data_IF_806752441770
#
_entry.id   IF_806752441770
#
_cell.length_a   1.000
_cell.length_b   1.000
_cell.length_c   1.000
_cell.angle_alpha   90.00
_cell.angle_beta   90.00
_cell.angle_gamma   90.00
#
_symmetry.space_group_name_H-M   'P 1'
#
loop_
_entity.id
_entity.type
_entity.pdbx_description
1 polymer ?
#
# COMPACT_ATOMS: atom_id res chain seq x y z
N UNK A 1 -10.10 15.22 -17.45
CA UNK A 1 -9.89 16.75 -18.06
C UNK A 1 -11.56 17.00 -18.58
N UNK A 2 -12.43 15.71 -18.81
CA UNK A 2 -13.58 16.56 -19.03
C UNK A 2 -14.51 17.10 -18.18
N UNK A 3 -13.75 17.19 -16.53
CA UNK A 3 -14.87 18.30 -15.70
C UNK A 3 -14.04 18.95 -15.03
N UNK A 4 -14.51 20.15 -15.64
CA UNK A 4 -13.17 21.32 -15.08
C UNK A 4 -13.92 21.50 -13.69
N UNK A 5 -12.51 21.78 -12.89
CA UNK A 5 -12.22 21.81 -11.94
C UNK A 5 -12.83 23.46 -11.25
N UNK A 6 -13.92 23.57 -10.52
CA UNK A 6 -14.67 25.46 -10.53
C UNK A 6 -13.23 26.49 -10.13
N UNK A 7 -13.57 27.53 -10.80
CA UNK A 7 -12.37 28.65 -10.08
C UNK A 7 -12.79 28.82 -8.66
N UNK A 8 -13.72 28.64 -7.98
CA UNK A 8 -13.91 29.16 -6.69
C UNK A 8 -12.93 28.02 -5.44
N UNK A 9 -13.05 27.06 -6.16
CA UNK A 9 -12.31 26.12 -5.20
C UNK A 9 -10.36 26.56 -4.63
N UNK A 10 -10.41 26.08 -3.48
CA UNK A 10 -9.21 27.32 -2.99
C UNK A 10 -8.16 26.26 -3.62
N UNK A 11 -8.28 24.58 -3.23
CA UNK A 11 -7.16 23.22 -3.15
C UNK A 11 -7.75 22.44 -3.90
N UNK A 12 -7.18 21.82 -4.99
CA UNK A 12 -7.27 20.48 -5.01
C UNK A 12 -6.44 19.31 -4.92
N UNK A 13 -7.18 18.48 -4.57
CA UNK A 13 -6.42 17.10 -4.06
C UNK A 13 -6.78 15.95 -5.15
N UNK A 14 -5.76 15.17 -5.56
CA UNK A 14 -5.71 14.16 -6.37
C UNK A 14 -5.40 13.29 -5.36
N UNK A 15 -5.67 11.38 -5.11
CA UNK A 15 -5.30 10.20 -4.92
C UNK A 15 -4.41 9.54 -5.62
N UNK A 16 -4.07 10.16 -6.70
CA UNK A 16 -3.24 9.30 -7.76
C UNK A 16 -2.37 10.42 -8.73
N UNK A 17 -0.96 9.92 -8.41
CA UNK A 17 -0.75 10.66 -9.67
C UNK A 17 -0.35 10.27 -10.89
N UNK A 18 -1.63 10.19 -11.28
CA UNK A 18 -1.98 9.41 -12.49
C UNK A 18 -2.89 10.27 -13.65
N UNK A 19 -3.90 9.90 -14.39
CA UNK A 19 -4.68 10.45 -14.84
C UNK A 19 -6.14 11.47 -14.60
N UNK A 20 -6.10 10.56 -13.12
CA UNK A 20 -7.07 11.70 -12.40
C UNK A 20 -6.66 13.47 -11.94
N UNK A 21 -5.26 13.55 -11.89
CA UNK A 21 -4.35 14.35 -11.44
C UNK A 21 -4.55 15.27 -12.30
N UNK A 22 -4.89 14.83 -13.92
CA UNK A 22 -4.92 16.36 -15.23
C UNK A 22 -5.62 17.35 -14.82
N UNK A 23 -6.92 16.99 -14.10
CA UNK A 23 -8.02 17.69 -13.62
C UNK A 23 -7.26 19.12 -12.87
N UNK A 24 -6.50 18.01 -12.02
CA UNK A 24 -5.62 19.09 -10.72
C UNK A 24 -4.61 20.29 -11.55
N UNK A 25 -3.81 19.65 -12.73
CA UNK A 25 -3.01 20.53 -13.24
C UNK A 25 -3.71 21.38 -14.53
N UNK A 26 -5.00 21.12 -14.70
CA UNK A 26 -5.07 22.14 -15.33
C UNK A 26 -5.89 23.34 -14.76
N UNK A 27 -6.39 23.37 -13.73
CA UNK A 27 -6.93 24.14 -12.55
C UNK A 27 -5.53 24.96 -11.97
N UNK A 28 -4.59 24.57 -11.92
CA UNK A 28 -3.21 24.93 -11.60
C UNK A 28 -2.57 26.19 -12.58
N UNK A 29 -3.28 25.33 -13.97
CA UNK A 29 -2.69 26.17 -15.01
C UNK A 29 -3.82 27.57 -15.23
N UNK A 30 -4.29 26.74 -15.56
CA UNK A 30 -5.84 27.51 -15.74
C UNK A 30 -6.08 29.35 -14.29
N UNK A 31 -6.10 29.10 -12.92
CA UNK A 31 -6.59 29.65 -11.99
C UNK A 31 -5.40 29.79 -10.70
N UNK A 32 -4.54 29.17 -11.19
CA UNK A 32 -3.15 29.05 -10.08
C UNK A 32 -3.90 28.22 -8.64
N UNK A 33 -5.09 27.39 -8.98
CA UNK A 33 -5.43 26.59 -7.48
C UNK A 33 -4.41 25.51 -6.85
N UNK A 34 -3.77 25.78 -5.87
CA UNK A 34 -3.04 24.80 -5.47
C UNK A 34 -3.50 23.57 -5.14
N UNK A 35 -2.56 22.33 -5.81
CA UNK A 35 -2.65 20.89 -5.79
C UNK A 35 -1.61 20.04 -4.65
N UNK A 36 -2.78 19.17 -4.37
CA UNK A 36 -1.92 17.93 -3.53
C UNK A 36 -1.80 16.82 -3.98
N UNK A 37 -1.19 15.89 -3.92
CA UNK A 37 -1.49 14.57 -4.54
C UNK A 37 -1.10 13.34 -3.57
N UNK A 38 -1.73 12.44 -3.15
CA UNK A 38 -1.67 11.64 -2.15
C UNK A 38 -1.31 10.36 -2.81
N UNK A 39 0.03 9.76 -2.39
CA UNK A 39 0.11 8.36 -3.33
C UNK A 39 -0.10 7.16 -2.07
N UNK A 40 -1.35 6.43 -2.38
CA UNK A 40 -1.61 5.40 -1.58
C UNK A 40 -0.52 4.00 -2.20
N UNK A 41 -0.04 4.17 -3.49
CA UNK A 41 0.49 3.56 -3.68
C UNK A 41 1.88 3.87 -4.25
N UNK A 42 3.00 3.38 -5.35
CA UNK A 42 3.85 3.38 -6.69
C UNK A 42 3.10 3.55 -7.87
N UNK A 43 2.38 4.78 -8.27
CA UNK A 43 1.56 4.63 -9.46
C UNK A 43 2.06 4.20 -10.16
N UNK A 44 3.42 4.30 -10.81
CA UNK A 44 3.97 4.16 -12.01
C UNK A 44 4.85 2.81 -11.49
N UNK A 45 5.21 2.18 -10.77
CA UNK A 45 5.33 0.60 -10.36
C UNK A 45 4.64 -0.11 -10.25
N UNK A 46 2.96 0.39 -10.18
CA UNK A 46 1.93 -0.91 -9.87
C UNK A 46 1.63 -0.65 -11.53
N UNK A 47 1.78 0.14 -12.31
CA UNK A 47 1.88 0.46 -13.61
C UNK A 47 2.59 -0.67 -14.81
N UNK A 48 4.36 -0.81 -14.35
CA UNK A 48 5.11 -1.22 -14.91
C UNK A 48 4.46 -2.69 -14.74
N UNK A 49 4.20 -3.18 -13.35
CA UNK A 49 4.06 -5.00 -12.80
C UNK A 49 2.68 -5.41 -14.28
N UNK A 50 1.63 -4.42 -13.87
CA UNK A 50 0.12 -5.17 -15.18
C UNK A 50 0.38 -4.65 -16.19
N UNK A 51 1.35 -3.76 -17.16
CA UNK A 51 1.15 -3.88 -18.28
C UNK A 51 2.55 -4.72 -18.45
N UNK A 52 3.45 -5.22 -17.63
CA UNK A 52 4.29 -6.90 -17.42
C UNK A 52 3.27 -7.66 -17.59
N UNK A 53 2.47 -7.97 -17.18
CA UNK A 53 2.01 -9.11 -16.90
C UNK A 53 0.45 -9.68 -18.20
N UNK A 54 0.68 -8.19 -18.78
CA UNK A 54 -0.69 -7.88 -19.91
C UNK A 54 -0.10 -8.73 -20.93
N UNK A 55 -1.10 -9.48 -21.83
CA UNK A 55 -1.25 -9.32 -23.50
C UNK A 55 -1.05 -9.33 -24.49
N UNK A 56 -0.64 -7.68 -23.97
CA UNK A 56 -0.25 -6.41 -24.56
C UNK A 56 1.19 -6.55 -25.61
N UNK A 57 0.82 -6.06 -27.11
CA UNK A 57 1.89 -6.07 -27.92
C UNK A 57 3.08 -5.11 -27.21
N UNK A 58 4.36 -5.10 -27.11
CA UNK A 58 5.54 -4.16 -27.12
C UNK A 58 5.23 -3.21 -27.41
N UNK A 59 4.80 -2.62 -28.55
CA UNK A 59 4.34 -0.90 -28.82
C UNK A 59 3.45 -0.86 -27.83
N UNK A 60 2.41 -1.34 -27.96
CA UNK A 60 1.10 -1.14 -27.03
C UNK A 60 1.74 -0.78 -25.70
N UNK A 61 2.13 -1.97 -24.78
CA UNK A 61 2.95 -1.73 -23.46
C UNK A 61 4.33 -0.87 -23.53
N UNK A 62 4.90 0.08 -24.24
CA UNK A 62 5.84 1.05 -24.39
C UNK A 62 4.97 2.49 -24.41
N UNK A 63 4.09 2.69 -25.04
CA UNK A 63 3.32 3.60 -25.31
C UNK A 63 2.47 4.05 -24.09
N UNK A 64 2.00 3.02 -23.51
CA UNK A 64 1.10 3.02 -22.23
C UNK A 64 1.93 3.50 -21.30
N UNK A 65 3.11 2.87 -20.89
CA UNK A 65 4.50 3.02 -19.99
C UNK A 65 5.05 4.77 -20.05
N UNK A 66 5.39 4.82 -21.60
CA UNK A 66 5.60 6.55 -21.99
C UNK A 66 4.68 7.44 -21.59
N UNK A 67 3.26 6.97 -21.82
CA UNK A 67 2.30 8.21 -21.40
C UNK A 67 1.68 8.02 -20.25
N UNK A 68 2.13 7.34 -19.11
CA UNK A 68 2.12 6.86 -17.55
C UNK A 68 3.12 7.82 -17.14
N UNK A 69 4.31 7.94 -17.44
CA UNK A 69 5.48 8.35 -17.00
C UNK A 69 5.44 9.90 -17.09
N UNK A 70 5.05 10.30 -18.55
CA UNK A 70 4.60 11.75 -18.91
C UNK A 70 3.77 12.42 -18.03
N UNK A 71 2.73 11.93 -17.30
CA UNK A 71 1.44 12.13 -17.03
C UNK A 71 2.15 12.35 -15.20
N UNK A 72 2.46 10.95 -14.62
CA UNK A 72 3.32 11.47 -13.52
C UNK A 72 4.76 12.11 -13.10
N UNK A 73 5.65 12.37 -14.18
CA UNK A 73 6.25 13.32 -13.71
C UNK A 73 5.41 15.10 -13.97
N UNK A 74 4.69 14.81 -15.32
CA UNK A 74 3.60 16.34 -15.04
C UNK A 74 2.96 17.00 -13.63
N UNK A 75 2.45 15.71 -12.91
CA UNK A 75 1.96 15.64 -11.66
C UNK A 75 2.60 16.01 -10.84
N UNK A 76 4.00 15.34 -10.38
CA UNK A 76 4.87 15.87 -9.41
C UNK A 76 5.09 17.08 -9.84
N UNK A 77 5.62 17.56 -10.65
CA UNK A 77 6.13 18.51 -10.65
C UNK A 77 5.86 20.21 -10.96
N UNK A 78 4.05 19.62 -11.32
CA UNK A 78 3.05 20.71 -10.93
C UNK A 78 2.42 20.44 -9.53
N UNK A 79 2.38 19.79 -8.39
CA UNK A 79 2.21 19.76 -7.37
C UNK A 79 3.02 20.34 -6.63
N UNK A 80 2.26 21.16 -5.92
CA UNK A 80 2.37 22.28 -4.40
C UNK A 80 2.83 21.24 -3.07
N UNK A 81 2.23 19.97 -3.18
CA UNK A 81 2.59 18.96 -1.69
C UNK A 81 2.27 17.39 -2.87
N UNK A 82 3.45 16.84 -2.25
CA UNK A 82 2.92 15.48 -2.45
C UNK A 82 2.97 14.87 -0.98
N UNK A 83 1.90 13.77 -1.00
CA UNK A 83 1.99 13.05 0.08
C UNK A 83 2.18 11.66 0.35
N UNK A 84 3.03 10.56 0.01
CA UNK A 84 3.08 9.34 -0.04
C UNK A 84 2.45 9.09 1.35
N UNK A 85 1.89 7.68 1.28
CA UNK A 85 1.08 7.31 2.82
C UNK A 85 2.38 6.83 3.67
N UNK A 86 3.75 6.28 2.84
CA UNK A 86 5.42 6.34 3.91
C UNK A 86 6.56 6.77 3.15
N UNK A 87 7.02 6.71 3.90
CA UNK A 87 8.51 7.18 3.51
C UNK A 87 9.54 6.58 2.62
N UNK A 88 9.06 5.07 2.43
CA UNK A 88 9.69 3.86 1.80
C UNK A 88 9.05 4.51 -0.01
N UNK A 89 8.45 5.36 -0.10
CA UNK A 89 7.63 5.85 -1.63
C UNK A 89 8.71 6.80 -2.67
N UNK A 90 9.37 7.75 -1.32
CA UNK A 90 9.92 9.17 -1.58
C UNK A 90 10.79 8.97 -2.62
N UNK A 91 11.70 7.52 -2.43
CA UNK A 91 12.86 7.75 -4.04
C UNK A 91 12.15 7.40 -5.21
N UNK A 92 11.24 6.50 -5.28
CA UNK A 92 10.02 6.45 -6.51
C UNK A 92 9.54 7.78 -6.87
N UNK A 93 9.22 8.42 -6.00
CA UNK A 93 8.54 10.11 -6.23
C UNK A 93 9.92 11.27 -7.02
N UNK A 94 11.04 10.76 -6.60
CA UNK A 94 11.81 11.75 -6.51
C UNK A 94 12.33 10.92 -7.98
N UNK A 95 12.46 10.08 -7.98
CA UNK A 95 12.75 9.16 -9.33
C UNK A 95 12.18 9.93 -10.55
N UNK A 96 10.63 10.03 -10.76
CA UNK A 96 10.13 10.69 -11.24
C UNK A 96 9.61 12.06 -11.17
N UNK A 97 10.97 13.17 -10.57
CA UNK A 97 10.58 14.32 -10.95
C UNK A 97 10.08 15.25 -9.74
N UNK A 98 9.64 14.30 -8.87
CA UNK A 98 9.38 15.04 -7.35
C UNK A 98 10.26 15.96 -7.02
N UNK A 99 9.87 17.15 -6.10
CA UNK A 99 10.82 17.76 -5.44
C UNK A 99 10.53 17.40 -4.40
N UNK A 100 12.06 17.11 -3.19
CA UNK A 100 11.86 16.85 -1.91
C UNK A 100 11.54 17.69 -1.41
N UNK A 101 11.19 19.02 -1.06
CA UNK A 101 10.57 19.78 0.02
C UNK A 101 9.20 20.27 -0.45
N UNK A 102 8.98 19.26 -1.99
CA UNK A 102 6.96 19.13 -1.92
C UNK A 102 6.56 18.12 -1.56
N UNK A 103 7.73 17.06 -0.72
CA UNK A 103 7.66 15.46 -0.30
C UNK A 103 6.95 15.60 1.32
N UNK A 104 5.82 15.49 1.46
CA UNK A 104 5.30 15.11 2.94
C UNK A 104 4.90 14.50 3.16
N UNK A 105 5.21 13.38 3.39
CA UNK A 105 4.04 11.59 4.12
C UNK A 105 3.80 12.22 4.87
N UNK A 106 2.22 11.44 4.39
CA UNK A 106 1.18 11.59 5.71
C UNK A 106 0.48 9.71 5.47
N UNK A 107 0.91 9.48 6.89
CA UNK A 107 0.74 7.91 6.97
C UNK A 107 -1.06 7.64 6.81
N UNK A 108 -1.46 6.36 6.38
CA UNK A 108 -3.01 5.80 6.70
C UNK A 108 -2.75 5.86 8.19
N UNK A 109 -4.55 6.15 8.27
CA UNK A 109 -4.80 6.23 10.25
C UNK A 109 -5.97 5.01 10.22
N UNK A 110 -6.26 4.18 11.05
CA UNK A 110 -6.42 3.29 11.61
C UNK A 110 -7.32 3.81 12.59
N UNK A 111 -8.48 3.44 12.79
CA UNK A 111 -10.02 3.40 13.64
C UNK A 111 -9.49 3.25 15.08
N UNK A 112 -8.37 3.84 16.35
CA UNK A 112 -8.18 2.32 17.53
C UNK A 112 -9.20 2.39 18.29
N UNK A 113 -10.55 2.70 18.12
CA UNK A 113 -11.34 2.35 19.20
C UNK A 113 -12.03 1.49 18.83
N UNK A 114 -12.62 1.09 16.90
CA UNK A 114 -13.03 -0.23 15.70
C UNK A 114 -12.18 -0.99 16.51
N UNK A 115 -10.89 -1.09 16.03
CA UNK A 115 -9.77 -1.77 16.29
C UNK A 115 -8.77 -2.18 17.81
N UNK A 116 -9.76 -2.79 18.47
CA UNK A 116 -8.46 -2.51 19.85
C UNK A 116 -8.64 -4.02 20.47
N UNK A 117 -7.89 -4.49 21.28
CA UNK A 117 -7.75 -5.39 21.41
C UNK A 117 -8.82 -5.85 22.67
N UNK A 118 -9.32 -7.33 22.04
CA UNK A 118 -10.37 -7.93 22.28
C UNK A 118 -9.50 -9.52 23.08
N UNK A 119 -10.25 -9.83 24.23
CA UNK A 119 -9.98 -11.94 24.41
C UNK A 119 -10.23 -12.51 23.13
N UNK A 120 -9.50 -13.31 23.14
CA UNK A 120 -9.71 -14.34 22.11
C UNK A 120 -10.66 -14.96 22.00
N UNK A 121 -11.86 -15.14 21.20
CA UNK A 121 -13.25 -15.96 20.96
C UNK A 121 -12.95 -17.92 21.27
N UNK A 122 -14.05 -18.02 22.54
CA UNK A 122 -13.28 -19.38 22.75
C UNK A 122 -13.13 -20.26 21.91
N UNK A 123 -14.18 -20.44 20.77
CA UNK A 123 -13.84 -21.42 19.51
C UNK A 123 -12.64 -21.54 19.03
N UNK A 124 -12.02 -20.60 19.06
CA UNK A 124 -10.19 -20.62 18.99
C UNK A 124 -9.43 -20.81 20.08
N UNK A 125 -9.92 -21.11 21.67
CA UNK A 125 -8.83 -20.98 22.30
C UNK A 125 -8.45 -22.22 22.46
N UNK A 126 -7.07 -22.36 22.39
CA UNK A 126 -5.68 -23.24 22.27
C UNK A 126 -5.56 -23.74 21.45
N UNK A 127 -5.95 -23.45 19.88
CA UNK A 127 -5.66 -23.32 18.65
C UNK A 127 -5.12 -22.25 18.40
N UNK A 128 -3.31 -22.94 18.07
CA UNK A 128 -2.76 -21.84 17.11
C UNK A 128 -3.35 -21.38 16.36
N UNK A 129 -3.45 -20.01 16.11
CA UNK A 129 -4.33 -19.43 15.16
C UNK A 129 -3.81 -17.79 14.19
N UNK A 130 -2.72 -18.45 13.07
CA UNK A 130 -2.24 -17.51 12.18
C UNK A 130 -3.63 -16.70 11.11
N UNK A 131 -3.77 -14.97 11.10
CA UNK A 131 -5.04 -14.86 10.31
C UNK A 131 -4.33 -13.87 9.10
N UNK A 132 -4.76 -13.56 8.05
CA UNK A 132 -4.50 -12.84 7.06
C UNK A 132 -5.62 -12.30 6.81
N UNK A 133 -5.63 -10.52 6.35
CA UNK A 133 -6.81 -10.09 5.85
C UNK A 133 -6.29 -9.66 4.04
N UNK A 134 -6.89 -10.12 3.48
CA UNK A 134 -6.31 -9.55 1.88
C UNK A 134 -7.36 -10.67 1.04
N UNK A 135 -7.39 -9.65 0.22
CA UNK A 135 -7.97 -10.10 -1.03
C UNK A 135 -7.24 -11.15 -2.13
N UNK A 136 -7.64 -12.46 -2.35
CA UNK A 136 -7.14 -13.37 -3.08
C UNK A 136 -6.37 -12.80 -4.26
N UNK A 137 -5.18 -12.80 -4.63
CA UNK A 137 -4.86 -12.21 -5.74
C UNK A 137 -3.22 -12.20 -5.69
N UNK A 138 -2.82 -12.56 -7.00
CA UNK A 138 -0.82 -12.61 -7.02
C UNK A 138 -0.07 -11.95 -6.29
N UNK A 139 -0.68 -10.55 -6.18
CA UNK A 139 0.27 -9.62 -5.41
C UNK A 139 0.22 -9.91 -3.96
N UNK A 140 -0.84 -10.37 -3.04
CA UNK A 140 -0.29 -11.24 -1.91
C UNK A 140 0.36 -11.97 -1.35
N UNK A 141 0.07 -12.92 -2.58
CA UNK A 141 1.39 -14.21 -2.93
C UNK A 141 0.75 -15.14 -1.62
N UNK A 142 -0.32 -15.65 -1.88
CA UNK A 142 -1.37 -16.40 -0.79
C UNK A 142 -0.21 -17.86 -1.20
N UNK A 143 0.09 -18.22 -2.40
CA UNK A 143 1.22 -19.52 -2.34
C UNK A 143 2.39 -19.57 -1.54
N UNK A 144 3.23 -18.34 -1.24
CA UNK A 144 3.93 -18.35 -0.09
C UNK A 144 3.46 -18.30 1.53
N UNK A 145 2.50 -17.89 1.42
CA UNK A 145 1.31 -18.22 2.68
C UNK A 145 1.36 -19.77 2.88
N UNK A 146 0.59 -20.10 1.90
CA UNK A 146 -0.05 -22.11 1.85
C UNK A 146 1.34 -22.37 2.23
N UNK A 147 2.55 -22.38 1.63
CA UNK A 147 3.68 -23.38 1.75
C UNK A 147 4.16 -22.59 2.58
N UNK A 148 4.41 -21.51 3.65
CA UNK A 148 4.73 -21.35 5.00
C UNK A 148 3.53 -22.01 6.32
N UNK A 149 2.35 -22.23 5.74
CA UNK A 149 1.58 -22.80 6.78
C UNK A 149 2.30 -24.16 6.69
N UNK A 150 2.78 -25.28 5.53
CA UNK A 150 3.12 -26.43 5.53
C UNK A 150 4.34 -26.58 6.39
N UNK A 151 5.17 -25.53 6.46
CA UNK A 151 6.58 -25.35 6.82
C UNK A 151 6.14 -25.20 8.63
N UNK A 152 5.31 -24.89 9.04
CA UNK A 152 4.82 -24.45 10.76
C UNK A 152 4.50 -25.85 11.44
N UNK A 153 3.37 -26.52 10.63
CA UNK A 153 2.75 -27.05 10.40
C UNK A 153 4.06 -28.64 11.08
N UNK A 154 4.47 -29.20 10.70
CA UNK A 154 6.24 -29.91 11.15
C UNK A 154 6.53 -29.42 12.53
N UNK A 155 6.30 -28.26 12.64
CA UNK A 155 6.91 -28.13 14.38
C UNK A 155 5.21 -28.04 14.97
N UNK A 156 4.27 -27.20 14.24
CA UNK A 156 3.35 -26.90 15.46
C UNK A 156 1.97 -27.87 14.39
N UNK A 157 1.65 -28.68 14.00
CA UNK A 157 0.54 -29.98 13.77
C UNK A 157 -0.68 -29.38 13.85
N UNK A 158 -1.31 -28.48 14.81
CA UNK A 158 -2.70 -28.15 14.77
C UNK A 158 -2.58 -26.78 14.18
N UNK A 159 -2.08 -25.91 14.15
CA UNK A 159 -1.86 -24.71 13.46
C UNK A 159 -3.03 -24.59 12.80
N UNK A 160 -3.48 -23.46 12.81
CA UNK A 160 -4.79 -22.51 11.80
C UNK A 160 -4.41 -21.70 11.05
N UNK A 161 -4.16 -21.75 9.67
CA UNK A 161 -4.25 -20.54 8.93
C UNK A 161 -5.64 -19.95 8.25
N UNK A 162 -6.26 -18.60 8.55
CA UNK A 162 -7.15 -18.63 7.85
C UNK A 162 -7.02 -17.38 6.73
N UNK A 163 -7.67 -17.21 5.74
CA UNK A 163 -7.42 -15.63 5.10
C UNK A 163 -8.30 -15.08 4.81
N UNK A 164 -8.98 -14.16 5.47
CA UNK A 164 -10.03 -13.10 4.93
C UNK A 164 -10.02 -12.18 3.60
N UNK A 165 -11.01 -11.90 3.20
CA UNK A 165 -10.68 -11.42 1.88
C UNK A 165 -11.72 -11.59 0.95
N UNK A 166 -11.85 -11.29 0.06
CA UNK A 166 -12.88 -11.38 -1.48
C UNK A 166 -12.15 -12.37 -2.45
N UNK A 167 -12.56 -13.32 -2.48
CA UNK A 167 -12.43 -14.48 -3.71
C UNK A 167 -12.27 -14.34 -5.14
N UNK A 168 -13.28 -13.35 -5.66
CA UNK A 168 -13.39 -12.95 -6.91
C UNK A 168 -13.02 -11.97 -8.14
N UNK A 169 -11.87 -11.51 -7.14
CA UNK A 169 -10.46 -10.86 -7.44
C UNK A 169 -9.70 -11.11 -8.58
N UNK A 170 -9.60 -12.65 -8.60
CA UNK A 170 -8.88 -13.71 -9.43
C UNK A 170 -9.33 -14.93 -9.39
N UNK A 171 -10.64 -15.46 -10.13
CA UNK A 171 -10.78 -16.78 -9.56
C UNK A 171 -9.60 -17.80 -10.15
N UNK A 172 -9.15 -17.92 -11.26
CA UNK A 172 -7.75 -18.88 -11.44
C UNK A 172 -6.85 -18.91 -10.78
N UNK A 173 -6.45 -17.73 -9.93
CA UNK A 173 -5.55 -17.70 -8.43
C UNK A 173 -5.91 -18.11 -7.76
N UNK A 174 -7.48 -17.92 -7.50
CA UNK A 174 -7.88 -18.93 -6.45
C UNK A 174 -7.94 -20.05 -6.06
N UNK A 175 -8.30 -21.07 -7.61
CA UNK A 175 -8.16 -22.21 -8.00
C UNK A 175 -6.92 -22.71 -7.75
N UNK A 176 -5.57 -22.30 -8.35
CA UNK A 176 -4.04 -22.49 -8.28
C UNK A 176 -3.88 -22.40 -6.61
N UNK A 177 -4.67 -21.76 -5.43
CA UNK A 177 -4.24 -21.64 -4.44
C UNK A 177 -5.12 -23.22 -3.65
N UNK A 178 -6.16 -23.10 -4.04
CA UNK A 178 -6.83 -24.60 -3.68
C UNK A 178 -6.10 -25.67 -4.25
N UNK A 179 -5.45 -25.85 -5.34
CA UNK A 179 -4.85 -26.98 -5.64
C UNK A 179 -3.96 -26.88 -4.67
N UNK A 180 -3.19 -25.91 -4.87
CA UNK A 180 -1.85 -26.14 -3.69
C UNK A 180 -2.17 -26.51 -2.24
N UNK A 181 -3.19 -26.03 -1.89
CA UNK A 181 -3.62 -27.14 -0.54
C UNK A 181 -3.97 -28.16 -0.20
N UNK A 182 -4.36 -28.62 -0.92
CA UNK A 182 -4.29 -29.89 -1.21
C UNK A 182 -3.12 -31.30 -1.61
N UNK A 183 -2.40 -30.32 -2.87
CA UNK A 183 -1.07 -30.84 -3.04
C UNK A 183 -0.23 -30.92 -1.85
N UNK A 184 -0.66 -29.96 -0.80
CA UNK A 184 0.61 -29.85 0.24
C UNK A 184 -0.46 -30.76 1.93
N UNK A 185 -1.64 -31.33 1.42
CA UNK A 185 -2.05 -31.82 2.62
C UNK A 185 -2.76 -30.94 3.76
N UNK A 186 -3.34 -29.81 3.09
CA UNK A 186 -3.72 -28.60 4.35
C UNK A 186 -4.98 -28.10 4.49
N UNK A 187 -5.70 -29.17 3.80
CA UNK A 187 -6.81 -28.28 3.99
C UNK A 187 -7.54 -29.14 5.72
N UNK A 188 -6.80 -29.35 6.11
CA UNK A 188 -7.07 -29.40 7.85
C UNK A 188 -6.22 -27.98 8.38
N UNK A 189 -5.59 -27.68 7.89
CA UNK A 189 -4.89 -26.13 8.84
C UNK A 189 -4.72 -24.72 7.99
N UNK A 190 -5.10 -24.88 6.95
CA UNK A 190 -5.24 -23.78 5.74
C UNK A 190 -7.04 -23.08 5.24
N UNK A 191 -7.69 -22.16 5.23
CA UNK A 191 -8.90 -21.94 5.38
C UNK A 191 -9.07 -20.29 4.48
N UNK A 192 -9.87 -20.55 3.71
CA UNK A 192 -10.35 -19.28 3.04
C UNK A 192 -11.52 -19.11 4.27
N UNK A 193 -11.68 -17.86 4.74
CA UNK A 193 -13.07 -17.60 5.67
C UNK A 193 -14.04 -16.69 4.38
N UNK A 194 -13.45 -16.17 3.63
CA UNK A 194 -14.09 -15.12 2.64
C UNK A 194 -14.23 -13.72 3.21
N UNK A 195 -15.22 -12.95 2.73
CA UNK A 195 -15.31 -12.10 2.99
C UNK A 195 -16.50 -11.62 4.26
N UNK A 196 -15.58 -10.87 5.21
CA UNK A 196 -15.93 -10.69 6.52
C UNK A 196 -16.78 -9.38 6.90
N UNK A 197 -17.31 -8.63 7.04
CA UNK A 197 -17.75 -7.28 7.38
C UNK A 197 -17.10 -6.82 9.06
N UNK A 198 -16.92 -8.01 9.56
CA UNK A 198 -15.98 -6.88 11.25
C UNK A 198 -15.02 -7.86 10.78
N UNK A 199 -13.98 -6.53 10.01
CA UNK A 199 -12.47 -7.20 10.07
C UNK A 199 -11.57 -6.92 12.30
N UNK A 200 -12.66 -6.18 12.95
CA UNK A 200 -11.80 -6.24 13.85
C UNK A 200 -11.77 -7.36 14.86
N UNK A 201 -13.15 -8.20 14.71
CA UNK A 201 -13.20 -9.14 15.62
C UNK A 201 -12.47 -10.72 14.32
N UNK A 202 -11.88 -10.21 13.43
CA UNK A 202 -11.17 -11.16 12.47
C UNK A 202 -9.49 -11.08 13.36
N UNK A 203 -9.26 -10.30 13.85
CA UNK A 203 -7.51 -10.06 14.00
C UNK A 203 -7.42 -10.39 15.48
N UNK A 204 -9.10 -10.02 16.40
CA UNK A 204 -8.73 -10.72 17.31
C UNK A 204 -9.08 -12.63 17.77
N UNK A 205 -9.44 -12.98 16.54
CA UNK A 205 -9.86 -14.85 16.44
C UNK A 205 -8.12 -15.28 16.35
N UNK A 206 -7.00 -14.14 15.71
CA UNK A 206 -5.67 -14.80 15.86
C UNK A 206 -4.64 -14.79 16.94
N UNK A 207 -3.91 -15.21 16.54
CA UNK A 207 -2.79 -15.14 17.97
C UNK A 207 -1.50 -14.27 17.15
N UNK A 208 -1.77 -14.41 15.77
CA UNK A 208 -0.78 -13.08 15.11
C UNK A 208 -1.18 -12.94 14.08
N UNK A 209 -0.76 -11.99 13.32
CA UNK A 209 -1.16 -12.01 11.77
C UNK A 209 -0.40 -12.08 10.89
N UNK A 210 -0.69 -12.62 9.46
CA UNK A 210 0.51 -12.68 8.17
C UNK A 210 0.38 -11.52 7.54
N UNK A 211 1.07 -11.32 6.72
CA UNK A 211 1.21 -10.78 4.62
C UNK A 211 2.11 -10.99 4.32
N UNK A 212 1.78 -11.68 3.39
CA UNK A 212 3.12 -12.52 2.29
C UNK A 212 3.56 -11.62 1.36
N UNK A 213 2.79 -10.38 1.26
CA UNK A 213 2.93 -9.28 -0.40
C UNK A 213 4.04 -9.07 -1.19
N UNK A 214 3.65 -9.45 -2.48
CA UNK A 214 5.10 -8.74 -3.04
C UNK A 214 5.49 -7.08 -3.44
N UNK A 215 4.46 -6.34 -2.87
CA UNK A 215 4.38 -5.13 -3.27
C UNK A 215 3.04 -4.41 -2.33
N UNK A 216 3.71 -3.66 -1.98
CA UNK A 216 2.43 -3.15 -1.01
C UNK A 216 3.12 -1.09 -1.00
N UNK A 217 2.10 -0.21 -0.51
CA UNK A 217 2.09 1.22 -0.36
C UNK A 217 2.53 0.74 1.49
N UNK A 218 1.20 1.06 2.32
CA UNK A 218 1.35 1.48 3.67
C UNK A 218 0.00 0.37 3.96
N UNK A 219 0.08 -0.81 4.16
CA UNK A 219 -1.10 -1.71 4.38
C UNK A 219 -2.05 -1.14 5.65
N UNK A 220 -3.36 -1.12 5.40
CA UNK A 220 -4.23 -1.27 6.28
C UNK A 220 -4.26 -1.79 7.31
N UNK A 221 -4.29 -3.81 6.35
CA UNK A 221 -4.29 -4.84 7.56
C UNK A 221 -3.20 -5.05 8.07
N UNK A 222 -2.43 -4.59 8.21
CA UNK A 222 -1.63 -4.34 9.15
C UNK A 222 -1.34 -3.75 10.20
N UNK A 223 -2.02 -2.12 10.02
CA UNK A 223 -1.90 -1.01 11.29
C UNK A 223 -2.90 -1.89 11.66
N UNK A 224 -4.10 -2.13 11.26
CA UNK A 224 -5.41 -2.91 12.24
C UNK A 224 -5.22 -4.00 13.13
N UNK A 225 -4.22 -4.84 12.71
CA UNK A 225 -3.62 -6.13 13.48
C UNK A 225 -2.81 -5.75 14.67
N UNK A 226 -1.90 -4.70 13.90
CA UNK A 226 -0.95 -4.07 15.28
C UNK A 226 -1.99 -3.20 16.38
N UNK A 227 -2.81 -2.72 16.00
CA UNK A 227 -4.13 -1.74 16.67
C UNK A 227 -5.13 -2.91 17.56
N UNK A 228 -5.46 -4.19 17.20
CA UNK A 228 -5.59 -5.34 17.72
C UNK A 228 -4.78 -5.70 19.17
N UNK A 229 -3.39 -5.19 18.92
CA UNK A 229 -2.56 -5.91 19.87
C UNK A 229 -1.88 -6.98 19.71
N UNK A 230 -1.91 -7.56 17.90
CA UNK A 230 -1.84 -8.66 17.36
C UNK A 230 -0.09 -8.66 16.83
N UNK A 231 1.04 -9.40 17.08
CA UNK A 231 2.20 -8.85 16.42
C UNK A 231 1.98 -9.82 14.98
N UNK A 232 2.74 -9.05 14.22
CA UNK A 232 2.72 -9.05 12.67
C UNK A 232 3.65 -9.46 11.72
N UNK A 233 4.10 -10.90 11.20
CA UNK A 233 4.94 -11.44 10.40
C UNK A 233 4.68 -11.05 9.10
N UNK A 234 5.62 -10.13 8.34
CA UNK A 234 5.46 -9.79 7.23
C UNK A 234 6.70 -9.71 6.74
N UNK A 235 5.89 -9.32 4.79
CA UNK A 235 7.22 -9.41 4.11
C UNK A 235 8.26 -7.86 4.03
N UNK A 236 9.16 -7.68 3.62
CA UNK A 236 9.77 -6.16 3.66
C UNK A 236 9.55 -6.03 2.62
N UNK A 237 8.15 -5.10 2.09
CA UNK A 237 8.24 -4.68 0.85
C UNK A 237 7.09 -3.15 1.15
N UNK A 238 7.93 -2.22 0.62
CA UNK A 238 6.73 -0.82 0.85
C UNK A 238 7.04 -0.29 2.26
N UNK A 239 5.96 0.25 2.43
CA UNK A 239 6.05 0.86 3.84
C UNK A 239 5.39 0.12 5.09
N UNK A 240 5.96 -1.29 4.93
CA UNK A 240 5.68 -2.43 5.72
C UNK A 240 6.77 -1.96 7.05
N UNK A 241 8.07 -2.14 6.68
CA UNK A 241 9.08 -1.62 7.29
C UNK A 241 8.74 -0.34 8.49
N UNK A 242 8.27 0.75 7.85
CA UNK A 242 7.93 2.12 8.16
C UNK A 242 7.04 1.19 9.58
N UNK A 243 5.68 0.91 9.78
CA UNK A 243 4.94 -0.28 10.36
C UNK A 243 5.45 -0.70 11.32
N UNK A 244 6.40 -1.47 11.03
CA UNK A 244 6.82 -3.06 11.91
C UNK A 244 8.11 -2.67 12.12
N UNK A 245 8.89 -1.94 11.95
CA UNK A 245 10.49 -2.05 12.64
C UNK A 245 10.06 -1.92 14.37
N UNK A 246 10.79 -2.88 15.19
CA UNK A 246 10.95 -2.58 16.43
C UNK A 246 9.39 -3.57 16.93
N UNK A 247 8.88 -3.66 16.58
CA UNK A 247 7.31 -4.25 17.12
C UNK A 247 6.64 -5.48 16.29
N UNK A 248 7.56 -6.11 15.35
CA UNK A 248 6.88 -7.29 14.12
C UNK A 248 8.18 -7.75 13.77
N UNK A 249 7.82 -8.88 13.06
CA UNK A 249 8.73 -9.62 12.16
C UNK A 249 8.63 -9.30 10.90
N UNK A 250 9.32 -8.75 10.52
CA UNK A 250 10.26 -8.62 8.86
C UNK A 250 10.53 -9.79 8.33
N UNK A 251 10.56 -10.36 7.23
CA UNK A 251 11.16 -11.45 6.04
C UNK A 251 11.20 -11.47 4.94
N UNK A 252 11.84 -11.56 3.85
CA UNK A 252 11.94 -11.88 2.53
C UNK A 252 10.91 -12.01 1.81
N UNK A 253 10.29 -11.12 0.67
CA UNK A 253 9.12 -12.01 0.21
C UNK A 253 9.21 -13.35 -0.88
N UNK A 254 8.45 -13.80 -0.93
CA UNK A 254 8.84 -15.27 -1.26
C UNK A 254 9.85 -16.26 -0.31
N UNK A 255 9.67 -16.19 0.70
CA UNK A 255 10.64 -16.57 1.12
C UNK A 255 9.82 -17.23 3.09
N UNK A 256 9.10 -18.65 2.34
CA UNK A 256 8.23 -19.36 3.03
C UNK A 256 9.11 -19.85 4.29
N UNK A 257 10.36 -20.00 4.06
CA UNK A 257 11.35 -21.06 5.44
C UNK A 257 11.30 -19.73 6.67
N UNK A 258 11.82 -18.60 6.17
CA UNK A 258 12.09 -17.20 6.80
C UNK A 258 10.99 -16.63 7.49
N UNK A 259 9.63 -16.88 7.23
CA UNK A 259 8.21 -16.63 7.52
C UNK A 259 7.72 -17.29 8.50
N UNK A 260 8.12 -18.75 8.53
CA UNK A 260 7.87 -19.96 8.97
C UNK A 260 8.41 -19.78 10.40
N UNK A 261 9.54 -19.12 10.39
CA UNK A 261 10.53 -19.04 11.73
C UNK A 261 10.03 -18.32 12.21
N UNK A 262 9.96 -17.08 11.99
CA UNK A 262 8.93 -15.91 12.58
C UNK A 262 7.77 -16.04 13.36
N UNK A 263 6.90 -17.03 12.13
CA UNK A 263 5.53 -17.36 12.87
C UNK A 263 5.61 -18.49 13.83
N UNK A 264 6.48 -19.36 13.87
CA UNK A 264 6.54 -20.70 15.12
C UNK A 264 7.43 -19.96 16.18
N UNK A 265 7.90 -19.18 15.83
CA UNK A 265 8.90 -18.35 17.46
C UNK A 265 7.92 -17.63 17.98
N UNK A 266 6.76 -16.77 17.31
CA UNK A 266 5.61 -16.32 17.81
C UNK A 266 4.72 -17.00 18.53
N UNK A 267 4.30 -18.12 18.07
CA UNK A 267 3.44 -18.77 18.45
C UNK A 267 3.75 -20.05 19.73
N UNK A 268 5.23 -20.10 19.52
CA UNK A 268 5.61 -20.69 21.11
C UNK A 268 6.25 -20.39 22.08
N UNK A 269 6.47 -18.50 21.52
CA UNK A 269 7.14 -17.79 22.49
C UNK A 269 6.25 -16.76 23.08
N UNK A 270 5.06 -17.07 23.83
CA UNK A 270 4.10 -16.41 24.33
C UNK A 270 4.02 -14.98 24.65
N UNK A 271 5.89 -15.35 25.56
CA UNK A 271 5.81 -13.50 26.02
C UNK A 271 6.40 -12.49 25.13
N UNK A 272 7.01 -13.00 24.42
CA UNK A 272 7.77 -12.26 23.00
C UNK A 272 6.09 -11.99 21.74
N UNK A 273 5.39 -12.84 21.79
CA UNK A 273 4.42 -12.16 21.54
C UNK A 273 3.12 -11.25 21.64
N UNK A 274 3.12 -11.22 23.30
CA UNK A 274 2.38 -10.10 23.95
C UNK A 274 2.83 -8.98 24.06
N UNK A 275 4.56 -9.22 24.08
CA UNK A 275 5.72 -7.64 24.01
C UNK A 275 5.26 -7.00 22.84
N UNK A 276 5.48 -8.17 21.82
CA UNK A 276 5.36 -7.53 20.04
C UNK A 276 4.26 -6.78 19.86
N UNK A 277 2.64 -7.37 20.77
CA UNK A 277 1.55 -7.20 20.41
C UNK A 277 1.54 -5.66 21.49
N UNK A 278 2.12 -5.54 22.36
CA UNK A 278 2.10 -4.42 23.13
C UNK A 278 2.35 -2.89 22.40
N UNK A 279 4.17 -3.64 21.84
CA UNK A 279 4.73 -2.39 21.41
C UNK A 279 3.83 -2.44 19.66
N UNK A 280 3.49 -2.93 19.09
CA UNK A 280 3.04 -3.02 18.03
C UNK A 280 1.32 -2.18 18.46
N UNK A 281 0.53 -1.97 19.24
CA UNK A 281 -0.68 -1.37 19.40
C UNK A 281 0.04 0.49 20.09
N UNK A 282 1.30 0.19 20.83
CA UNK A 282 1.69 1.34 21.65
C UNK A 282 2.53 2.14 20.05
N UNK A 283 2.65 1.76 19.08
CA UNK A 283 3.06 2.56 17.63
C UNK A 283 2.31 2.57 16.54
N UNK A 284 0.93 2.22 17.04
CA UNK A 284 -0.52 2.87 16.14
C UNK A 284 -0.77 4.04 16.80
N UNK A 285 -0.74 3.51 18.44
CA UNK A 285 -1.24 4.73 19.08
C UNK A 285 -0.96 6.12 18.98
N UNK A 286 0.43 6.10 18.61
CA UNK A 286 1.51 7.10 18.53
C UNK A 286 1.32 7.46 16.91
N UNK A 287 1.40 7.17 16.19
CA UNK A 287 1.99 7.70 15.10
C UNK A 287 0.86 7.33 13.68
N UNK A 288 -0.34 6.12 13.99
CA UNK A 288 -1.16 6.01 12.53
C UNK A 288 -2.54 5.57 13.40
N UNK A 289 -3.33 6.74 14.21
CA UNK A 289 -4.48 7.04 14.72
C UNK A 289 -5.24 7.44 12.95
N UNK A 290 -6.53 7.40 12.80
CA UNK A 290 -7.08 8.56 11.62
C UNK A 290 -7.19 9.34 12.26
N UNK A 291 -7.55 10.51 13.68
CA UNK A 291 -7.66 11.75 14.22
C UNK A 291 -5.92 12.32 13.73
N UNK A 292 -4.69 11.72 14.23
CA UNK A 292 -3.41 11.82 13.48
C UNK A 292 -3.15 12.16 11.95
N UNK A 293 -3.82 10.85 11.01
CA UNK A 293 -3.93 11.36 9.39
C UNK A 293 -4.50 12.45 9.20
N UNK A 294 -5.54 12.22 9.61
CA UNK A 294 -7.04 13.73 9.23
C UNK A 294 -6.54 14.89 9.89
N UNK A 295 -5.60 15.44 11.13
CA UNK A 295 -5.23 16.29 11.36
C UNK A 295 -4.04 17.12 9.99
N UNK A 296 -3.27 15.99 9.86
CA UNK A 296 -1.77 16.29 9.29
C UNK A 296 -2.79 16.65 7.59
N UNK A 297 -3.67 16.43 7.46
CA UNK A 297 -4.54 16.50 5.72
C UNK A 297 -4.95 17.43 6.31
N UNK A 298 -5.74 18.42 7.30
CA UNK A 298 -6.51 19.43 7.62
C UNK A 298 -4.88 20.52 7.44
N UNK A 299 -4.13 20.24 8.23
CA UNK A 299 -2.96 21.21 8.32
C UNK A 299 -2.90 21.45 7.11
N UNK A 300 -1.95 20.60 6.35
CA UNK A 300 -1.54 20.57 4.79
C UNK A 300 -2.46 21.42 4.20
N UNK A 301 -4.01 21.18 3.82
CA UNK A 301 -5.05 21.92 3.78
C UNK A 301 -5.27 23.03 3.51
N UNK A 302 -4.80 23.77 4.94
CA UNK A 302 -5.27 25.21 5.62
C UNK A 302 -3.70 25.97 5.06
N UNK A 303 -2.25 25.06 4.69
CA UNK A 303 -1.47 25.87 4.33
C UNK A 303 -1.82 26.03 3.36
N UNK A 304 -1.79 24.89 2.08
CA UNK A 304 -1.97 24.92 0.63
C UNK A 304 -3.46 26.42 0.48
N UNK A 305 -4.65 26.21 1.00
CA UNK A 305 -5.50 27.57 0.67
C UNK A 305 -4.64 28.39 0.74
N UNK A 306 -3.79 28.71 1.80
CA UNK A 306 -3.41 30.39 2.02
C UNK A 306 -2.43 30.90 1.59
N UNK A 307 -1.51 29.53 0.04
CA UNK A 307 -0.92 30.07 -0.70
C UNK A 307 -1.53 31.12 -1.93
N UNK A 308 -1.10 32.17 -2.42
CA UNK A 308 -1.59 33.25 -3.35
C UNK A 308 -1.61 32.02 -4.73
N UNK A 309 -2.95 32.38 -5.78
CA UNK A 309 -2.92 31.64 -6.59
C UNK A 309 -2.00 32.30 -7.47
N UNK A 310 -1.31 31.90 -8.12
CA UNK A 310 -0.41 32.00 -9.25
C UNK A 310 -0.34 30.97 -10.70
N UNK A 311 -0.96 31.50 -11.77
CA UNK A 311 -1.41 30.69 -12.92
C UNK A 311 -0.28 30.49 -13.50
N UNK A 312 -0.37 29.53 -13.89
CA UNK A 312 1.10 28.93 -14.57
C UNK A 312 0.90 29.44 -15.99
N UNK A 313 -0.28 29.47 -17.30
CA UNK A 313 -0.29 30.30 -18.28
C UNK A 313 0.41 31.30 -18.31
N UNK A 314 0.60 32.35 -16.80
CA UNK A 314 1.08 33.47 -17.16
C UNK A 314 2.61 33.37 -16.82
N UNK A 315 3.37 32.31 -16.60
CA UNK A 315 4.77 32.17 -16.82
C UNK A 315 5.18 31.50 -17.98
N UNK A 316 4.13 31.23 -18.92
CA UNK A 316 4.30 29.98 -19.66
C UNK A 316 4.42 31.13 -21.15
N UNK A 317 5.28 31.96 -21.51
CA UNK A 317 5.65 32.65 -22.76
C UNK A 317 5.45 31.66 -23.79
N UNK A 318 4.73 32.06 -25.15
CA UNK A 318 4.91 30.97 -26.22
C UNK A 318 6.11 30.34 -26.91
N UNK A 319 7.10 31.12 -26.76
CA UNK A 319 8.29 30.13 -26.44
C UNK A 319 8.47 29.38 -25.65
N UNK A 320 8.51 29.00 -24.85
CA UNK A 320 8.63 27.95 -23.31
C UNK A 320 7.43 26.50 -24.02
N UNK A 321 6.91 26.86 -24.86
CA UNK A 321 6.38 25.63 -25.77
C UNK A 321 7.23 25.39 -26.77
N UNK A 322 7.37 25.81 -27.56
CA UNK A 322 8.48 25.45 -28.33
C UNK A 322 9.86 24.87 -27.91
N UNK A 323 10.20 25.10 -26.94
CA UNK A 323 11.09 24.40 -26.15
C UNK A 323 10.71 23.76 -25.03
N UNK A 324 9.87 23.22 -24.82
CA UNK A 324 9.38 22.42 -24.16
C UNK A 324 9.26 21.06 -24.94
N UNK A 325 8.63 21.24 -26.56
CA UNK A 325 8.46 20.52 -27.42
C UNK A 325 10.15 20.11 -27.99
N UNK A 326 11.15 21.20 -28.14
CA UNK A 326 12.01 20.67 -28.53
C UNK A 326 13.12 19.67 -27.16
N UNK A 327 12.81 20.18 -26.04
CA UNK A 327 13.84 19.50 -25.28
C UNK A 327 13.14 18.16 -24.95
N UNK A 328 11.84 17.71 -25.53
CA UNK A 328 11.18 16.52 -25.60
C UNK A 328 12.10 15.98 -27.01
N UNK A 329 11.72 16.56 -27.57
CA UNK A 329 12.63 16.19 -29.20
C UNK A 329 13.89 15.71 -28.59
N UNK A 330 14.87 16.39 -27.87
CA UNK A 330 16.34 16.22 -27.72
C UNK A 330 16.45 15.37 -26.68
N UNK A 331 15.76 14.97 -25.77
CA UNK A 331 15.79 13.43 -25.09
C UNK A 331 15.56 12.36 -25.64
N UNK A 332 14.79 12.20 -26.65
CA UNK A 332 13.76 11.50 -27.41
C UNK A 332 15.26 10.67 -28.29
N UNK A 333 16.50 11.85 -28.72
CA UNK A 333 17.30 11.40 -29.69
C UNK A 333 19.10 11.09 -28.75
N UNK A 334 18.89 11.69 -27.26
CA UNK A 334 20.16 10.77 -26.50
C UNK A 334 19.45 9.29 -25.99
N UNK A 335 18.28 8.92 -26.20
CA UNK A 335 18.01 7.30 -25.31
C UNK A 335 17.79 6.46 -26.72
N UNK A 336 18.35 6.63 -27.94
CA UNK A 336 18.43 6.12 -28.87
C UNK A 336 19.49 5.74 -29.60
N UNK A 337 21.08 6.02 -28.74
CA UNK A 337 22.16 5.41 -28.92
C UNK A 337 22.77 4.52 -27.82
#
# INVERSE_FOLDING_TARGET
VASPIPKEVNISHSTLAGFPALASIAAKYEYGIPSMVTDHGVYMRERLINVGRSDMTFFSKKMLVDLSTMITRAVYHTADQISPVTTANQKWEERFEAKPENILPIYNGVDTDLFKPTPKPTKTEGTPTVIAVAQVFPLKDIETMIRTCAVVRKTIPNVQFTVYGSLDVDAEYVETCRELIKELDLEGNFTFGGFHNNPSMIFNEGDISILTSISEGFPYTVIESMSCGRPVVATDVGGIKDALEGCGILCKPRSPEEIAEGVVQLLEDTDLRIELGNKSREKVLLNFTTDRSVKNYLESYKLLAAKPRDPLKNKVKTESVLNLLEYLKVKRLAHAN
#
